data_IF_328747346991
#
_entry.id   IF_328747346991
#
_cell.length_a   1.000
_cell.length_b   1.000
_cell.length_c   1.000
_cell.angle_alpha   90.00
_cell.angle_beta   90.00
_cell.angle_gamma   90.00
#
_symmetry.space_group_name_H-M   'P 1'
#
loop_
_entity.id
_entity.type
_entity.pdbx_description
1 polymer ?
#
# COMPACT_ATOMS: atom_id res chain seq x y z
N UNK A 1 -12.50 -1.38 8.03
CA UNK A 1 -11.51 -1.91 9.34
C UNK A 1 -12.25 -2.63 10.66
N UNK A 2 -11.65 -3.68 11.21
CA UNK A 2 -12.64 -4.67 11.88
C UNK A 2 -11.70 -4.30 13.57
N UNK A 3 -11.05 -4.51 13.93
CA UNK A 3 -10.17 -4.16 15.17
C UNK A 3 -8.65 -3.53 14.68
N UNK A 4 -8.56 -2.62 15.91
CA UNK A 4 -7.14 -2.39 16.13
C UNK A 4 -6.87 -0.80 14.88
N UNK A 5 -6.02 -0.20 15.11
CA UNK A 5 -5.53 1.11 14.96
C UNK A 5 -4.29 1.59 13.62
N UNK A 6 -4.36 0.58 12.69
CA UNK A 6 -3.22 0.84 11.73
C UNK A 6 -3.21 2.06 11.18
N UNK A 7 -1.97 2.45 10.44
CA UNK A 7 -1.86 3.50 9.50
C UNK A 7 -2.08 2.88 8.14
N UNK A 8 -3.18 3.50 7.69
CA UNK A 8 -3.08 3.21 5.69
C UNK A 8 -1.84 4.60 5.28
N UNK A 9 -1.04 3.86 4.16
CA UNK A 9 0.00 4.73 3.92
C UNK A 9 -0.58 4.72 1.94
N UNK A 10 -0.58 5.77 2.01
CA UNK A 10 -1.36 6.40 0.48
C UNK A 10 -0.57 7.35 -0.40
N UNK A 11 0.15 6.88 -1.39
CA UNK A 11 1.27 7.76 -1.77
C UNK A 11 2.30 8.49 -0.81
N UNK A 12 3.07 8.11 0.30
CA UNK A 12 3.61 8.71 1.21
C UNK A 12 3.21 9.35 2.27
N UNK A 13 1.57 9.28 2.08
CA UNK A 13 1.09 10.09 3.18
C UNK A 13 0.37 8.84 4.11
N UNK A 14 0.21 9.32 5.50
CA UNK A 14 -0.08 8.08 6.65
C UNK A 14 -1.67 8.84 7.01
N UNK A 15 -2.70 8.04 7.07
CA UNK A 15 -4.25 7.88 8.18
C UNK A 15 -4.20 6.93 8.64
N UNK A 16 -4.30 7.59 10.09
CA UNK A 16 -4.85 6.69 11.33
C UNK A 16 -6.28 6.22 11.18
N UNK A 17 -6.40 4.82 10.79
CA UNK A 17 -7.88 4.34 10.65
C UNK A 17 -7.94 3.59 12.18
N UNK A 18 -9.56 3.39 12.14
CA UNK A 18 -10.05 2.77 13.64
C UNK A 18 -11.49 2.19 13.10
N UNK A 19 -11.64 1.25 14.18
CA UNK A 19 -12.63 -0.13 13.54
C UNK A 19 -13.68 1.36 13.43
N UNK A 20 -14.59 0.76 12.00
CA UNK A 20 -15.70 1.02 11.44
C UNK A 20 -14.87 1.97 10.04
N UNK A 21 -13.97 1.88 9.86
CA UNK A 21 -13.84 3.00 8.79
C UNK A 21 -13.36 2.08 7.28
N UNK A 22 -13.33 2.67 6.76
CA UNK A 22 -13.81 2.07 5.31
C UNK A 22 -12.68 2.94 4.26
N UNK A 23 -11.57 1.71 3.73
CA UNK A 23 -10.48 2.69 2.62
C UNK A 23 -10.85 1.96 1.40
N UNK A 24 -11.16 3.00 0.26
CA UNK A 24 -11.40 2.28 -1.12
C UNK A 24 -10.39 2.79 -2.01
N UNK A 25 -10.17 1.64 -3.24
CA UNK A 25 -9.01 2.03 -4.05
C UNK A 25 -9.32 2.20 -5.10
N UNK A 26 -9.50 3.12 -6.01
CA UNK A 26 -9.82 3.14 -7.52
C UNK A 26 -8.89 2.63 -8.53
N UNK A 27 -9.06 1.46 -8.89
CA UNK A 27 -8.80 0.98 -10.48
C UNK A 27 -8.12 2.08 -11.40
N UNK A 28 -7.01 1.85 -12.07
CA UNK A 28 -6.26 2.83 -12.72
C UNK A 28 -6.12 4.31 -12.52
N UNK A 29 -6.04 4.31 -11.27
CA UNK A 29 -5.67 5.98 -11.17
C UNK A 29 -4.38 6.37 -10.69
N UNK A 30 -3.42 4.97 -10.28
CA UNK A 30 -2.23 4.87 -10.11
C UNK A 30 -1.50 4.72 -8.56
N UNK A 31 -2.78 4.80 -7.77
CA UNK A 31 -2.65 5.13 -6.37
C UNK A 31 -1.64 3.80 -5.44
N UNK A 32 -0.34 4.29 -5.25
CA UNK A 32 0.32 3.36 -4.53
C UNK A 32 -0.45 3.28 -2.66
N UNK A 33 -0.54 2.01 -2.34
CA UNK A 33 -0.98 1.65 -1.09
C UNK A 33 -0.94 0.99 -0.25
N UNK A 34 -0.43 0.62 1.33
CA UNK A 34 -0.01 -0.48 1.99
C UNK A 34 -0.94 -0.09 3.38
N UNK A 35 -0.50 -1.11 4.50
CA UNK A 35 -1.19 -0.87 5.89
C UNK A 35 0.22 -0.98 6.53
N UNK A 36 0.54 -0.20 7.56
CA UNK A 36 1.00 -0.32 8.69
C UNK A 36 0.64 -0.19 10.02
N UNK A 37 0.83 -1.58 10.66
CA UNK A 37 0.58 -1.46 11.91
C UNK A 37 2.05 -1.35 13.00
N UNK A 38 2.06 0.07 13.46
CA UNK A 38 3.42 0.47 14.34
C UNK A 38 2.37 0.53 16.06
N UNK A 39 1.48 -0.09 16.19
CA UNK A 39 0.87 -0.89 17.46
C UNK A 39 1.26 -1.83 17.88
N UNK A 40 1.06 -2.08 19.16
CA UNK A 40 1.49 -3.90 19.71
C UNK A 40 0.30 -4.64 19.96
N UNK A 41 -1.06 -3.57 19.55
CA UNK A 41 -2.18 -4.53 19.10
C UNK A 41 -2.82 -5.01 18.08
N UNK A 42 -3.32 -6.16 17.85
CA UNK A 42 -3.72 -6.73 16.80
C UNK A 42 -4.43 -6.15 15.38
N UNK A 43 -4.29 -6.12 14.44
CA UNK A 43 -5.40 -5.45 13.67
C UNK A 43 -5.45 -6.79 12.89
N UNK A 44 -7.02 -6.37 12.55
CA UNK A 44 -7.83 -7.36 11.63
C UNK A 44 -8.53 -6.35 10.54
N UNK A 45 -8.48 -6.77 9.29
CA UNK A 45 -8.52 -5.87 8.07
C UNK A 45 -9.96 -7.16 7.58
N UNK A 46 -11.11 -6.40 6.78
CA UNK A 46 -11.70 -7.31 5.57
C UNK A 46 -11.33 -6.80 4.29
N UNK A 47 -10.25 -7.79 3.56
CA UNK A 47 -10.24 -6.65 2.03
C UNK A 47 -11.09 -7.51 1.04
N UNK A 48 -11.82 -6.38 0.63
CA UNK A 48 -12.80 -7.12 -0.31
C UNK A 48 -12.28 -6.64 -1.93
N UNK A 49 -12.08 -7.27 -2.74
CA UNK A 49 -11.65 -6.63 -4.01
C UNK A 49 -12.22 -7.92 -5.15
N UNK A 50 -12.19 -7.38 -6.37
CA UNK A 50 -12.63 -8.46 -7.56
C UNK A 50 -11.45 -9.40 -7.62
N UNK A 51 -12.37 -10.86 -8.38
CA UNK A 51 -11.31 -11.46 -8.49
C UNK A 51 -9.67 -11.08 -9.85
N UNK A 52 -9.33 -12.58 -9.71
CA UNK A 52 -8.26 -12.25 -10.55
C UNK A 52 -8.14 -12.12 -12.14
N UNK A 53 -8.20 -11.22 -12.94
CA UNK A 53 -8.53 -10.81 -14.36
C UNK A 53 -7.10 -10.63 -15.25
N UNK A 54 -7.11 -10.86 -16.35
CA UNK A 54 -6.22 -10.69 -17.14
C UNK A 54 -6.10 -9.62 -17.52
N UNK A 55 -6.80 -8.29 -17.55
CA UNK A 55 -6.60 -7.00 -17.42
C UNK A 55 -5.68 -6.39 -16.68
N UNK A 56 -5.63 -7.09 -15.62
CA UNK A 56 -5.27 -6.39 -14.45
C UNK A 56 -3.82 -5.78 -14.41
N UNK A 57 -3.15 -4.79 -13.95
CA UNK A 57 -2.17 -4.03 -14.03
C UNK A 57 -1.58 -3.73 -12.95
N UNK A 58 -0.08 -3.61 -12.81
CA UNK A 58 0.61 -3.72 -11.50
C UNK A 58 1.34 -2.71 -11.55
N UNK A 59 2.51 -1.77 -11.03
CA UNK A 59 2.95 -1.24 -10.22
C UNK A 59 3.63 -0.76 -9.23
N UNK A 60 4.91 -0.89 -8.89
CA UNK A 60 5.57 -0.69 -7.44
C UNK A 60 6.28 0.58 -7.76
N UNK A 61 5.56 1.62 -7.39
CA UNK A 61 6.23 3.13 -7.47
C UNK A 61 7.25 3.16 -6.10
N UNK A 62 7.65 2.59 -5.03
CA UNK A 62 8.33 2.72 -4.03
C UNK A 62 9.77 1.74 -4.67
N UNK A 63 9.45 0.34 -4.69
CA UNK A 63 10.12 -0.17 -5.04
C UNK A 63 10.47 -0.64 -6.76
N UNK A 64 10.80 0.25 -7.95
CA UNK A 64 10.53 0.16 -9.06
C UNK A 64 11.52 -0.73 -10.04
N UNK A 65 12.71 -1.30 -9.23
CA UNK A 65 13.35 -2.71 -9.49
C UNK A 65 12.50 -4.12 -9.45
N UNK A 66 10.78 -4.09 -8.35
CA UNK A 66 10.26 -4.87 -8.70
C UNK A 66 9.40 -4.99 -10.13
N UNK A 67 9.36 -3.90 -10.93
CA UNK A 67 8.72 -3.54 -12.14
C UNK A 67 9.39 -4.62 -12.95
N UNK A 68 10.56 -5.06 -13.21
CA UNK A 68 10.89 -5.46 -13.76
C UNK A 68 10.60 -7.37 -13.76
N UNK A 69 10.20 -7.62 -13.23
CA UNK A 69 10.09 -8.99 -12.33
C UNK A 69 8.37 -9.01 -12.99
N UNK A 70 7.64 -8.04 -13.25
CA UNK A 70 5.99 -8.55 -13.80
C UNK A 70 5.56 -8.60 -15.01
N UNK A 71 6.80 -8.85 -15.96
CA UNK A 71 6.21 -9.40 -17.51
C UNK A 71 5.18 -8.72 -17.82
N UNK A 72 3.89 -9.42 -18.16
CA UNK A 72 3.31 -8.71 -19.24
C UNK A 72 2.18 -8.24 -17.39
N UNK A 73 2.29 -8.26 -16.71
CA UNK A 73 1.19 -7.48 -15.47
C UNK A 73 1.96 -5.99 -15.49
N UNK A 74 2.87 -6.17 -15.91
CA UNK A 74 3.62 -4.66 -15.53
C UNK A 74 2.92 -3.21 -16.37
N UNK A 75 2.53 -1.94 -15.44
CA UNK A 75 1.58 -1.09 -15.78
C UNK A 75 3.22 -0.28 -15.91
N UNK A 76 3.31 0.05 -17.41
CA UNK A 76 4.27 1.11 -17.72
C UNK A 76 3.66 2.50 -18.17
N UNK A 77 2.48 2.40 -18.88
CA UNK A 77 1.45 3.90 -18.83
C UNK A 77 1.09 4.54 -17.07
N UNK A 78 0.88 4.12 -16.17
CA UNK A 78 0.67 4.55 -15.07
C UNK A 78 0.62 6.00 -14.99
N UNK A 79 -0.75 6.50 -14.32
CA UNK A 79 -0.84 7.61 -14.47
C UNK A 79 0.26 8.11 -13.13
N UNK A 80 1.03 9.39 -13.78
CA UNK A 80 1.74 9.85 -12.47
C UNK A 80 1.51 10.32 -11.04
N UNK A 81 1.79 10.31 -10.08
CA UNK A 81 1.45 11.10 -9.21
C UNK A 81 2.50 11.37 -8.33
N UNK A 82 1.91 12.37 -7.62
CA UNK A 82 3.07 13.04 -6.44
C UNK A 82 3.22 12.06 -4.98
N UNK A 83 4.39 11.76 -4.77
CA UNK A 83 4.54 10.28 -3.51
C UNK A 83 5.03 11.96 -2.31
N UNK A 84 3.93 11.72 -1.10
CA UNK A 84 4.37 12.20 -0.12
C UNK A 84 5.75 11.85 1.01
N UNK A 85 6.17 12.45 1.97
CA UNK A 85 7.43 12.29 2.35
C UNK A 85 7.41 10.43 3.43
N UNK A 86 6.90 9.94 3.32
CA UNK A 86 6.49 8.58 4.18
C UNK A 86 7.19 7.39 3.31
N UNK A 87 8.30 6.40 3.57
CA UNK A 87 8.63 5.43 2.55
C UNK A 87 7.87 4.18 2.44
N UNK A 88 6.63 4.00 3.60
CA UNK A 88 5.80 3.42 3.62
C UNK A 88 6.59 1.72 4.45
N UNK A 89 7.62 1.76 5.58
CA UNK A 89 7.70 0.80 6.10
C UNK A 89 7.39 1.30 7.79
N UNK A 90 6.80 0.20 8.74
CA UNK A 90 6.64 0.21 9.89
C UNK A 90 7.80 1.19 10.57
N UNK A 91 7.81 1.62 11.83
CA UNK A 91 8.85 2.89 12.65
C UNK A 91 9.80 1.42 13.07
N UNK A 92 9.79 0.33 13.25
CA UNK A 92 10.41 -0.24 14.01
C UNK A 92 11.05 -1.04 13.07
N UNK A 93 10.96 -0.54 11.80
CA UNK A 93 11.95 -0.95 10.67
C UNK A 93 12.97 0.43 10.01
N UNK A 94 12.15 1.26 10.50
CA UNK A 94 12.79 2.54 9.86
C UNK A 94 13.92 2.75 10.55
N UNK A 95 13.67 2.42 12.32
CA UNK A 95 14.60 2.79 13.18
C UNK A 95 15.55 1.67 12.77
N UNK A 96 15.72 0.58 12.48
CA UNK A 96 16.97 0.11 12.27
C UNK A 96 17.72 -0.08 10.98
N UNK A 97 17.19 0.99 10.48
CA UNK A 97 17.91 0.85 9.05
C UNK A 97 17.32 -0.13 7.75
N UNK A 98 16.31 -0.54 7.63
CA UNK A 98 15.50 -1.79 7.09
C UNK A 98 16.08 -2.63 6.72
N UNK A 99 17.19 -3.22 7.83
CA UNK A 99 17.33 -4.51 8.42
C UNK A 99 16.07 -5.55 8.66
N UNK A 100 15.55 -6.36 8.09
CA UNK A 100 15.12 -7.83 9.09
C UNK A 100 15.72 -8.95 9.65
#
# INVERSE_FOLDING_TARGET
>A
MLEGTPDVWLDGRLYRLQPGDSVGFKAGDGLAHTFINNTEQIVRLLCVGDTDRADNRIHYTVHPERNQFLGALHWDDVPERELGGHDGLPDKLRDNNGSF
#
